data_IF_587839165187
#
_entry.id   IF_587839165187
#
_cell.length_a   1.000
_cell.length_b   1.000
_cell.length_c   1.000
_cell.angle_alpha   90.00
_cell.angle_beta   90.00
_cell.angle_gamma   90.00
#
_symmetry.space_group_name_H-M   'P 1'
#
loop_
_entity.id
_entity.type
_entity.pdbx_description
1 polymer ?
#
# COMPACT_ATOMS: atom_id res chain seq x y z
N UNK A 1 8.35 10.60 8.51
CA UNK A 1 9.39 10.52 7.37
C UNK A 1 8.79 8.81 7.70
N UNK A 2 8.62 7.76 6.25
CA UNK A 2 8.09 6.83 6.46
C UNK A 2 9.78 6.20 5.85
N UNK A 3 9.80 4.59 6.88
CA UNK A 3 10.85 3.76 7.00
C UNK A 3 10.82 3.24 5.34
N UNK A 4 12.42 2.61 5.52
CA UNK A 4 12.58 2.16 4.22
C UNK A 4 12.33 0.58 4.33
N UNK A 5 11.64 0.07 5.71
CA UNK A 5 10.95 -1.11 5.10
C UNK A 5 9.28 -0.95 4.62
N UNK A 6 8.91 0.34 4.87
CA UNK A 6 7.20 0.15 3.89
C UNK A 6 7.56 0.62 2.89
N UNK A 7 8.96 0.95 2.88
CA UNK A 7 9.10 0.92 1.14
C UNK A 7 9.34 -0.38 0.51
N UNK A 8 9.58 -1.34 0.98
CA UNK A 8 9.99 -2.24 0.63
C UNK A 8 8.59 -3.22 -0.17
N UNK A 9 7.41 -3.35 1.55
CA UNK A 9 6.75 -3.48 1.69
C UNK A 9 5.71 -3.09 0.51
N UNK A 10 5.69 -1.65 0.43
CA UNK A 10 5.19 -1.46 -0.99
C UNK A 10 5.43 -1.41 -2.56
N UNK A 11 6.93 -1.89 -2.77
CA UNK A 11 7.17 -2.66 -3.67
C UNK A 11 6.68 -3.97 -3.58
N UNK A 12 6.47 -4.86 -2.85
CA UNK A 12 6.19 -6.39 -2.47
C UNK A 12 4.82 -6.15 -3.00
N UNK A 13 3.84 -5.51 -2.54
CA UNK A 13 2.70 -5.60 -3.27
C UNK A 13 2.17 -5.08 -4.36
N UNK A 14 3.41 -3.99 -5.14
CA UNK A 14 3.36 -3.96 -6.16
C UNK A 14 3.80 -4.88 -7.45
N UNK A 15 4.52 -5.91 -6.95
CA UNK A 15 4.84 -7.11 -7.68
C UNK A 15 3.51 -7.97 -8.25
N UNK A 16 2.64 -8.22 -9.37
CA UNK A 16 1.88 -9.15 -9.94
C UNK A 16 2.04 -10.25 -9.40
N UNK A 17 2.97 -10.70 -9.22
CA UNK A 17 3.50 -12.49 -9.21
C UNK A 17 3.63 -12.72 -7.65
N UNK A 18 3.22 -11.47 -6.77
CA UNK A 18 3.57 -11.40 -5.08
C UNK A 18 2.74 -12.62 -4.06
N UNK A 19 3.60 -13.35 -3.48
CA UNK A 19 2.92 -14.12 -2.51
C UNK A 19 1.51 -13.60 -1.79
N UNK A 20 1.80 -12.43 -1.68
CA UNK A 20 0.65 -11.98 -0.89
C UNK A 20 -0.62 -11.45 -1.30
N UNK A 21 -0.97 -12.22 -2.58
CA UNK A 21 -1.99 -12.29 -3.39
C UNK A 21 -2.32 -13.52 -3.95
N UNK A 22 -3.33 -14.10 -3.45
CA UNK A 22 -4.10 -15.03 -3.95
C UNK A 22 -5.50 -14.62 -4.64
N UNK A 23 -5.41 -15.52 -5.81
CA UNK A 23 -6.92 -15.32 -7.08
C UNK A 23 -6.86 -14.10 -6.90
N UNK A 24 -6.19 -13.27 -6.95
CA UNK A 24 -6.19 -11.85 -7.48
C UNK A 24 -6.22 -10.50 -6.43
N UNK A 25 -6.51 -11.07 -5.36
CA UNK A 25 -6.96 -10.33 -4.50
C UNK A 25 -5.96 -10.56 -2.77
N UNK A 26 -5.46 -9.29 -1.92
CA UNK A 26 -4.60 -9.58 -0.90
C UNK A 26 -5.04 -11.29 -0.08
N UNK A 27 -4.33 -11.49 -0.06
CA UNK A 27 -4.30 -12.49 1.47
C UNK A 27 -4.11 -12.15 2.55
N UNK A 28 -4.12 -13.05 4.15
CA UNK A 28 -3.89 -12.76 5.11
C UNK A 28 -2.86 -11.61 5.53
N UNK A 29 -1.86 -12.18 5.01
CA UNK A 29 -0.37 -11.75 4.96
C UNK A 29 -0.29 -10.48 4.41
N UNK A 30 -0.65 -10.17 2.79
CA UNK A 30 -0.92 -9.30 2.32
C UNK A 30 -1.47 -7.95 2.77
N UNK A 31 -2.97 -8.32 3.71
CA UNK A 31 -3.53 -7.36 4.43
C UNK A 31 -2.61 -7.06 5.64
N UNK A 32 -2.04 -7.59 5.95
CA UNK A 32 -0.75 -7.31 7.29
C UNK A 32 -0.45 -6.04 6.49
N UNK A 33 0.47 -6.41 5.77
CA UNK A 33 1.54 -5.50 4.93
C UNK A 33 1.23 -3.96 4.72
N UNK A 34 -0.51 -4.06 4.20
CA UNK A 34 -1.46 -3.38 3.89
C UNK A 34 -1.79 -2.19 5.11
N UNK A 35 -1.89 -2.95 6.31
CA UNK A 35 -2.48 -2.46 7.38
C UNK A 35 -1.26 -0.93 8.27
N UNK A 36 0.22 -2.31 7.53
CA UNK A 36 1.53 -1.59 8.51
C UNK A 36 2.03 -0.27 7.40
N UNK A 37 1.71 -0.52 6.36
CA UNK A 37 1.94 0.84 4.99
C UNK A 37 0.58 1.89 5.32
N UNK A 38 -0.37 1.33 5.67
CA UNK A 38 -1.49 2.80 6.25
C UNK A 38 -1.06 3.51 7.18
N UNK A 39 -0.75 2.68 8.72
CA UNK A 39 -0.62 3.34 10.04
C UNK A 39 0.81 4.12 9.58
N UNK A 40 1.76 3.97 8.68
CA UNK A 40 2.64 4.82 8.77
C UNK A 40 2.35 6.00 7.83
N UNK A 41 1.85 5.61 6.91
CA UNK A 41 1.27 6.64 5.71
C UNK A 41 0.59 7.57 5.53
N UNK A 42 -0.80 7.36 6.87
CA UNK A 42 -1.81 7.99 7.29
C UNK A 42 -1.45 8.75 8.23
N UNK A 43 0.06 8.56 8.99
CA UNK A 43 0.45 9.42 10.38
C UNK A 43 1.04 10.98 9.27
N UNK A 44 1.46 11.16 8.10
CA UNK A 44 1.76 12.12 7.25
C UNK A 44 0.72 12.27 6.11
N UNK A 45 -0.17 11.45 5.82
CA UNK A 45 -0.98 11.70 4.36
C UNK A 45 -2.53 11.63 5.29
N UNK A 46 -2.94 11.91 6.07
CA UNK A 46 -4.61 11.52 6.54
C UNK A 46 -5.18 11.50 5.67
N UNK A 47 -5.51 12.11 5.00
CA UNK A 47 -6.51 12.55 3.32
C UNK A 47 -6.36 11.33 2.80
N UNK A 48 -5.32 10.19 2.87
CA UNK A 48 -5.50 9.00 1.95
C UNK A 48 -6.24 7.66 2.70
N UNK A 49 -6.85 8.42 3.75
CA UNK A 49 -7.72 7.10 4.96
C UNK A 49 -8.52 6.46 3.97
N UNK A 50 -9.51 7.07 2.94
CA UNK A 50 -10.80 7.27 2.29
C UNK A 50 -10.25 5.60 1.64
N UNK A 51 -9.02 5.78 0.64
CA UNK A 51 -8.54 4.83 0.05
C UNK A 51 -7.95 4.17 0.40
N UNK A 52 -6.88 3.69 1.55
CA UNK A 52 -6.81 3.18 2.28
C UNK A 52 -7.81 2.26 2.57
N UNK A 53 -9.00 2.41 3.30
CA UNK A 53 -10.39 2.25 3.78
C UNK A 53 -11.03 1.17 2.51
N UNK A 54 -10.50 1.97 1.19
CA UNK A 54 -11.20 0.70 0.39
C UNK A 54 -10.52 0.01 -0.01
N UNK A 55 -9.15 0.19 -0.19
CA UNK A 55 -8.20 -0.71 -1.00
C UNK A 55 -8.36 -2.01 0.26
N UNK A 56 -8.84 -1.63 1.60
CA UNK A 56 -8.96 -2.88 2.60
C UNK A 56 -9.92 -3.75 2.24
N UNK A 57 -10.86 -2.88 1.69
CA UNK A 57 -12.60 -3.63 1.54
C UNK A 57 -12.25 -4.70 0.12
N UNK A 58 -11.95 -4.23 -0.95
CA UNK A 58 -11.93 -4.47 -2.03
C UNK A 58 -10.69 -5.91 -2.28
N UNK A 59 -9.10 -5.47 -1.41
CA UNK A 59 -8.63 -6.26 -1.63
C UNK A 59 -7.66 -6.52 -3.36
N UNK A 60 -8.19 -6.07 -4.15
CA UNK A 60 -7.79 -6.60 -5.59
C UNK A 60 -6.98 -5.59 -5.61
N UNK A 61 -5.74 -6.40 -6.34
CA UNK A 61 -4.48 -6.18 -7.14
C UNK A 61 -4.79 -4.64 -7.77
N UNK A 62 -5.21 -4.35 -8.57
CA UNK A 62 -5.85 -3.03 -9.43
C UNK A 62 -5.77 -2.59 -8.51
N UNK A 63 -7.15 -2.40 -7.39
CA UNK A 63 -7.24 -1.40 -6.51
C UNK A 63 -6.09 -0.78 -5.82
N UNK A 64 -5.89 -2.02 -5.09
CA UNK A 64 -4.57 -1.53 -4.20
C UNK A 64 -3.02 -1.16 -5.04
N UNK A 65 -2.28 -1.44 -6.48
CA UNK A 65 -1.64 -1.02 -6.49
C UNK A 65 -1.77 0.25 -7.75
N UNK A 66 -3.36 0.40 -7.76
CA UNK A 66 -3.22 2.46 -7.62
C UNK A 66 -3.05 3.03 -6.85
N UNK A 67 -3.36 2.93 -5.30
CA UNK A 67 -3.45 3.21 -4.39
C UNK A 67 -1.87 3.57 -4.08
N UNK A 68 -1.19 2.15 -4.11
CA UNK A 68 0.07 2.67 -3.38
C UNK A 68 1.63 3.26 -4.42
N UNK A 69 1.29 3.50 -6.12
CA UNK A 69 1.73 4.26 -6.79
C UNK A 69 1.82 5.78 -6.33
N UNK A 70 0.13 6.01 -6.52
CA UNK A 70 0.34 7.41 -5.72
C UNK A 70 0.41 7.66 -4.26
N UNK A 71 0.96 6.72 -3.81
CA UNK A 71 1.82 6.48 -2.47
C UNK A 71 3.39 7.05 -2.67
N UNK A 72 3.46 6.22 -3.13
CA UNK A 72 5.10 5.98 -3.95
C UNK A 72 4.93 7.78 -4.45
N UNK A 73 4.40 8.51 -5.60
CA UNK A 73 4.63 9.50 -6.24
C UNK A 73 4.76 10.57 -4.94
N UNK A 74 3.46 10.38 -3.83
CA UNK A 74 3.56 11.50 -2.95
C UNK A 74 5.25 11.73 -1.98
N UNK A 75 5.43 11.04 -2.27
CA UNK A 75 6.76 10.48 -0.82
C UNK A 75 7.74 10.98 -1.91
N UNK A 76 7.92 10.45 -3.00
CA UNK A 76 8.70 10.96 -4.00
C UNK A 76 9.18 12.57 -3.96
N UNK A 77 7.89 13.12 -4.43
CA UNK A 77 7.66 14.45 -4.31
C UNK A 77 8.48 14.90 -3.06
N UNK A 78 7.62 14.70 -2.07
CA UNK A 78 8.33 14.71 -0.39
C UNK A 78 9.70 15.25 -0.30
N UNK A 79 10.50 14.68 -1.41
CA UNK A 79 12.30 14.97 -1.33
C UNK A 79 12.67 15.56 -2.45
N UNK A 80 11.74 16.33 -3.10
CA UNK A 80 12.81 17.43 -3.56
C UNK A 80 12.31 19.31 -3.06
#
# INVERSE_FOLDING_TARGET
MVSGAVIRYIKELLNPYSEYYSDGSLNSEGMTLLKLIAREVLREYPSLKPRFAKARRRRDYEYVSELLNDVISSLSQSFQ
#
